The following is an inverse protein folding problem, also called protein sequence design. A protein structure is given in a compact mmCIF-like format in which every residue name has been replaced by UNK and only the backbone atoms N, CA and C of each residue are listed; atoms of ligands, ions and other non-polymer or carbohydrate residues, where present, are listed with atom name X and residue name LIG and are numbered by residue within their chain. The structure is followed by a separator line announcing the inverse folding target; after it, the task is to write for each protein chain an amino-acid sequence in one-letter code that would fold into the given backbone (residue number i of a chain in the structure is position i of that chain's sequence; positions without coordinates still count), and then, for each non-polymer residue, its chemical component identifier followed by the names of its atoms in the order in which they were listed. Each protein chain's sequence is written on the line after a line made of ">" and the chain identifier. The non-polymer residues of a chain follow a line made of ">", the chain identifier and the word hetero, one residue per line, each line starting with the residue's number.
data_IF_714310600443
#
_entry.id   IF_714310600443
#
_cell.length_a   1.000
_cell.length_b   1.000
_cell.length_c   1.000
_cell.angle_alpha   90.00
_cell.angle_beta   90.00
_cell.angle_gamma   90.00
#
_symmetry.space_group_name_H-M   'P 1'
#
loop_
_entity.id
_entity.type
_entity.pdbx_description
1 polymer ?
#
# COMPACT_ATOMS: atom_id res chain seq x y z
N UNK A 1 -24.84 49.12 -25.11
CA UNK A 1 -23.73 49.48 -24.03
C UNK A 1 -23.17 48.56 -23.32
N UNK A 2 -22.47 47.14 -23.52
CA UNK A 2 -22.04 46.18 -22.56
C UNK A 2 -21.36 46.77 -21.58
N UNK A 3 -21.47 47.19 -19.89
CA UNK A 3 -20.95 47.40 -19.27
C UNK A 3 -19.90 46.30 -18.56
N UNK A 4 -18.62 46.08 -19.25
CA UNK A 4 -17.71 45.34 -18.59
C UNK A 4 -17.77 45.74 -16.92
N UNK A 5 -18.78 44.57 -16.13
CA UNK A 5 -17.78 44.55 -14.65
C UNK A 5 -16.31 44.13 -14.47
N UNK A 6 -15.71 44.51 -14.42
CA UNK A 6 -14.29 44.35 -14.35
C UNK A 6 -14.55 43.85 -12.54
N UNK A 7 -14.57 42.52 -12.18
CA UNK A 7 -14.61 42.14 -10.88
C UNK A 7 -12.76 41.99 -9.97
N UNK A 8 -12.64 43.39 -9.54
CA UNK A 8 -11.30 43.85 -8.94
C UNK A 8 -11.21 43.16 -7.58
N UNK A 9 -11.58 42.12 -6.81
CA UNK A 9 -11.10 41.58 -5.76
C UNK A 9 -12.18 40.49 -5.83
N UNK A 10 -11.20 39.20 -6.58
CA UNK A 10 -11.73 37.56 -6.14
C UNK A 10 -10.53 37.13 -5.73
N UNK A 11 -10.57 36.27 -4.61
CA UNK A 11 -9.32 35.25 -4.13
C UNK A 11 -9.85 34.10 -4.81
N UNK A 12 -9.02 33.26 -5.24
CA UNK A 12 -9.10 31.49 -5.18
C UNK A 12 -8.85 31.14 -4.15
N UNK A 13 -8.76 31.48 -3.36
CA UNK A 13 -8.62 31.09 -1.51
C UNK A 13 -7.31 31.30 -0.80
N UNK A 14 -6.99 30.48 0.10
CA UNK A 14 -5.72 30.25 0.95
C UNK A 14 -5.01 29.10 0.13
N UNK A 15 -3.76 29.26 -0.43
CA UNK A 15 -2.88 28.18 -0.18
C UNK A 15 -2.99 26.97 0.56
N UNK A 16 -3.54 26.17 -0.09
CA UNK A 16 -3.24 25.25 0.59
C UNK A 16 -2.05 24.58 0.88
N UNK A 17 -2.05 23.87 2.77
CA UNK A 17 -0.68 23.65 3.12
C UNK A 17 -1.16 22.19 3.52
N UNK A 18 0.24 21.68 4.08
CA UNK A 18 0.55 20.19 4.80
C UNK A 18 -0.46 20.30 5.97
N UNK A 19 -0.35 22.00 6.81
CA UNK A 19 -1.07 22.08 8.15
C UNK A 19 -2.29 21.70 7.75
N UNK A 20 -2.61 22.29 6.78
CA UNK A 20 -4.37 22.65 6.89
C UNK A 20 -5.33 21.57 5.95
N UNK A 21 -4.57 20.27 5.08
CA UNK A 21 -4.31 18.93 5.02
C UNK A 21 -5.03 17.95 6.30
N UNK A 22 -4.12 18.44 7.63
CA UNK A 22 -3.71 16.92 8.83
C UNK A 22 -4.69 17.71 9.33
N UNK A 23 -4.94 19.17 9.41
CA UNK A 23 -6.28 19.44 10.32
C UNK A 23 -7.59 18.62 9.72
N UNK A 24 -7.88 19.22 8.45
CA UNK A 24 -8.97 19.07 7.49
C UNK A 24 -9.10 17.38 7.18
N UNK A 25 -8.15 16.80 7.24
CA UNK A 25 -7.92 15.21 6.79
C UNK A 25 -7.90 14.01 7.90
N UNK A 26 -7.40 14.33 9.08
CA UNK A 26 -6.93 13.15 9.85
C UNK A 26 -6.62 14.19 11.29
N UNK A 27 -7.46 14.93 11.29
CA UNK A 27 -8.07 15.83 12.61
C UNK A 27 -8.95 14.94 13.30
N UNK A 28 -9.34 14.88 14.67
CA UNK A 28 -10.47 14.25 15.12
C UNK A 28 -11.28 15.15 15.55
N UNK A 29 -12.68 15.13 15.25
CA UNK A 29 -13.40 13.60 14.04
C UNK A 29 -12.79 13.50 13.20
N UNK A 30 -11.95 13.11 12.22
CA UNK A 30 -12.03 13.13 11.00
C UNK A 30 -12.95 12.87 9.61
N UNK A 31 -13.12 13.32 8.65
CA UNK A 31 -14.21 13.31 7.82
C UNK A 31 -14.66 11.51 7.41
N UNK A 32 -12.91 11.26 7.49
CA UNK A 32 -12.66 9.70 6.69
C UNK A 32 -13.80 8.60 8.14
N UNK A 33 -13.58 8.80 9.28
CA UNK A 33 -14.29 7.88 10.42
C UNK A 33 -16.03 7.88 9.80
N UNK A 34 -16.50 8.13 8.75
CA UNK A 34 -17.80 7.74 8.66
C UNK A 34 -17.60 7.12 7.04
N UNK A 35 -16.63 6.75 6.74
CA UNK A 35 -16.32 5.77 5.57
C UNK A 35 -16.38 4.27 5.90
N UNK A 36 -17.20 3.70 6.16
CA UNK A 36 -17.08 1.99 6.64
C UNK A 36 -16.12 0.96 5.72
N UNK A 37 -15.62 1.50 4.66
CA UNK A 37 -14.54 0.89 3.96
C UNK A 37 -13.49 0.90 4.17
N UNK A 38 -12.36 0.04 3.86
CA UNK A 38 -11.03 0.07 4.12
C UNK A 38 -10.56 1.44 3.33
N UNK A 39 -9.37 2.02 3.50
CA UNK A 39 -9.01 3.18 2.23
C UNK A 39 -7.64 3.02 1.89
N UNK A 40 -7.32 3.14 1.00
CA UNK A 40 -6.38 3.79 0.07
C UNK A 40 -5.97 5.24 0.35
N UNK A 41 -5.03 5.14 0.97
CA UNK A 41 -4.84 6.97 1.36
C UNK A 41 -3.51 7.55 0.24
N UNK A 42 -3.40 8.70 -0.22
CA UNK A 42 -2.45 9.47 -0.64
C UNK A 42 -2.51 11.04 -0.42
N UNK A 43 -1.52 11.86 0.25
CA UNK A 43 -1.45 13.06 0.02
C UNK A 43 -0.91 13.18 -1.16
N UNK A 44 -1.89 13.77 -2.27
CA UNK A 44 -1.14 14.27 -3.59
C UNK A 44 -0.47 15.47 -3.34
N UNK A 45 0.61 15.78 -3.70
CA UNK A 45 1.23 17.09 -3.66
C UNK A 45 1.95 17.32 -2.40
N UNK A 46 1.85 16.44 -1.58
CA UNK A 46 3.12 16.73 -0.27
C UNK A 46 3.48 15.33 -0.08
N UNK A 47 4.99 16.00 0.34
CA UNK A 47 5.80 14.71 0.62
C UNK A 47 6.73 15.31 2.12
N UNK A 48 6.26 16.26 2.46
CA UNK A 48 7.28 16.56 4.17
C UNK A 48 6.86 15.61 5.28
N UNK A 49 7.86 15.50 6.07
CA UNK A 49 7.71 14.28 6.85
C UNK A 49 6.03 14.99 7.95
N UNK A 50 5.95 15.62 8.24
CA UNK A 50 4.97 16.40 9.18
C UNK A 50 3.41 16.00 8.59
N UNK A 51 3.64 15.92 7.63
CA UNK A 51 2.53 15.52 6.53
C UNK A 51 1.76 14.42 6.41
N UNK A 52 3.49 13.24 5.76
CA UNK A 52 3.15 12.38 6.13
C UNK A 52 2.86 11.20 7.07
N UNK A 53 3.69 11.42 7.97
CA UNK A 53 3.63 10.76 8.92
C UNK A 53 2.30 11.27 10.23
N UNK A 54 1.46 12.58 9.67
CA UNK A 54 0.23 12.55 10.14
C UNK A 54 -0.50 11.44 9.44
N UNK A 55 -0.75 11.32 8.32
CA UNK A 55 -1.21 10.26 7.59
C UNK A 55 -1.23 8.96 7.83
N UNK A 56 0.17 8.56 8.19
CA UNK A 56 0.50 7.36 8.84
C UNK A 56 0.02 6.91 9.92
N UNK A 57 0.09 7.74 10.89
CA UNK A 57 -0.81 7.72 12.31
C UNK A 57 -1.84 7.28 12.37
N UNK A 58 -2.63 8.25 11.07
CA UNK A 58 -4.22 7.96 10.90
C UNK A 58 -4.04 6.87 10.39
N UNK A 59 -4.09 6.19 9.75
CA UNK A 59 -4.03 4.88 9.13
C UNK A 59 -3.37 3.89 10.08
N UNK A 60 -2.55 4.17 10.81
CA UNK A 60 -2.18 3.32 11.81
C UNK A 60 -3.51 3.25 12.97
N UNK A 61 -4.07 4.10 13.61
CA UNK A 61 -5.21 4.29 14.63
C UNK A 61 -6.15 3.67 14.05
N UNK A 62 -6.61 4.02 12.77
CA UNK A 62 -7.83 3.12 12.14
C UNK A 62 -7.83 1.67 11.76
N UNK A 63 -6.05 1.34 11.67
CA UNK A 63 -6.31 -0.33 11.47
C UNK A 63 -6.62 -0.58 9.81
N UNK A 64 -7.61 0.15 8.84
CA UNK A 64 -8.30 -0.55 8.39
C UNK A 64 -7.72 0.19 6.79
N UNK A 65 -6.97 0.98 6.59
CA UNK A 65 -6.64 1.48 5.82
C UNK A 65 -4.96 1.90 5.52
N UNK A 66 -4.06 2.15 4.58
CA UNK A 66 -2.96 1.88 3.58
C UNK A 66 -2.96 3.07 3.63
N UNK A 67 -1.74 3.76 3.48
CA UNK A 67 -1.16 4.84 2.63
C UNK A 67 -0.07 4.55 1.52
N UNK A 68 0.01 5.25 0.48
CA UNK A 68 0.51 5.21 -0.87
C UNK A 68 1.52 6.55 -1.09
N UNK A 69 2.53 6.54 -0.70
CA UNK A 69 3.56 7.69 -0.64
C UNK A 69 3.79 8.06 -2.22
N UNK A 70 3.72 9.15 -2.56
CA UNK A 70 4.67 9.86 -3.72
C UNK A 70 6.05 10.04 -3.24
N UNK A 71 7.12 9.55 -3.67
CA UNK A 71 8.64 10.18 -3.61
C UNK A 71 8.64 11.58 -4.31
N UNK A 72 9.43 12.27 -3.62
CA UNK A 72 9.70 13.72 -4.53
C UNK A 72 10.96 13.66 -5.40
N UNK A 73 10.98 13.91 -6.86
CA UNK A 73 12.24 14.82 -6.95
C UNK A 73 13.02 15.73 -6.17
N UNK A 74 14.12 15.45 -5.46
CA UNK A 74 14.64 16.42 -4.90
C UNK A 74 15.50 17.21 -6.21
N UNK A 75 14.76 18.53 -5.59
CA UNK A 75 15.65 20.10 -6.36
C UNK A 75 15.98 21.13 -5.25
N UNK A 76 17.00 20.48 -4.92
CA UNK A 76 17.97 21.34 -3.83
C UNK A 76 17.59 22.64 -3.03
N UNK A 77 16.68 22.71 -2.82
CA UNK A 77 16.10 23.47 -2.07
C UNK A 77 14.98 22.88 -1.24
N UNK A 78 15.19 22.93 0.01
CA UNK A 78 14.01 22.64 1.10
C UNK A 78 13.20 23.54 1.06
N UNK A 79 11.59 23.05 0.99
CA UNK A 79 11.15 23.83 0.90
C UNK A 79 10.18 24.02 -0.72
N UNK A 80 10.10 23.53 -1.48
CA UNK A 80 9.68 23.73 -2.76
C UNK A 80 9.14 22.63 -3.29
N UNK A 81 7.80 22.31 -3.35
CA UNK A 81 7.48 21.05 -3.72
C UNK A 81 7.03 21.09 -5.21
N UNK A 82 8.11 21.45 -5.76
CA UNK A 82 8.32 21.60 -7.60
C UNK A 82 8.50 20.67 -7.98
N UNK A 83 7.34 19.80 -8.85
CA UNK A 83 7.50 18.87 -9.63
C UNK A 83 8.42 19.43 -10.62
N UNK A 84 9.45 18.96 -10.81
CA UNK A 84 10.15 20.33 -12.08
C UNK A 84 10.73 18.78 -12.97
N UNK A 85 10.23 19.23 -14.17
CA UNK A 85 10.92 18.50 -15.33
C UNK A 85 12.54 18.60 -15.39
N UNK A 86 13.06 17.68 -15.80
CA UNK A 86 14.68 17.50 -15.89
C UNK A 86 15.59 17.14 -14.43
N UNK A 87 15.18 17.23 -13.45
CA UNK A 87 15.89 16.71 -12.40
C UNK A 87 16.57 15.39 -11.98
N UNK A 88 18.03 15.65 -11.67
CA UNK A 88 19.24 14.45 -11.34
C UNK A 88 18.06 13.74 -10.65
N UNK A 89 18.20 11.98 -11.05
CA UNK A 89 17.71 11.73 -10.06
C UNK A 89 18.74 11.31 -9.25
N UNK A 90 18.32 11.12 -8.08
CA UNK A 90 19.05 10.60 -6.99
C UNK A 90 18.11 10.54 -5.47
N UNK A 91 18.66 8.77 -5.66
CA UNK A 91 18.30 7.75 -4.67
C UNK A 91 18.91 8.05 -3.30
N UNK A 92 20.04 8.50 -3.16
CA UNK A 92 20.21 8.82 -1.84
C UNK A 92 19.56 9.86 -1.10
N UNK A 93 19.01 10.81 -1.78
CA UNK A 93 18.49 12.05 -1.27
C UNK A 93 17.02 11.82 -1.28
N UNK A 94 16.51 10.66 -1.99
CA UNK A 94 15.06 10.10 -1.73
C UNK A 94 15.47 9.16 -0.64
N UNK A 95 16.48 8.24 -0.46
CA UNK A 95 16.33 7.42 1.27
C UNK A 95 16.43 8.41 1.71
N UNK A 96 16.79 9.31 2.69
CA UNK A 96 16.85 10.14 3.44
C UNK A 96 15.34 11.13 3.72
N UNK A 97 14.98 11.27 2.54
CA UNK A 97 13.38 11.71 2.70
C UNK A 97 12.61 10.41 3.58
N UNK A 98 12.81 9.11 2.79
CA UNK A 98 11.69 8.33 3.03
C UNK A 98 12.47 7.92 4.55
N UNK A 99 13.57 7.54 5.24
CA UNK A 99 14.12 7.76 6.51
C UNK A 99 13.47 8.76 7.54
N UNK A 100 12.79 10.39 6.69
CA UNK A 100 12.19 11.14 7.75
C UNK A 100 11.05 10.70 8.54
N UNK A 101 10.00 9.80 7.54
CA UNK A 101 9.38 9.18 7.52
C UNK A 101 8.99 8.09 9.05
N UNK A 102 7.85 7.52 9.46
CA UNK A 102 7.68 6.75 10.79
C UNK A 102 7.36 5.42 10.49
N UNK A 103 8.40 4.90 10.87
CA UNK A 103 8.46 3.45 10.46
C UNK A 103 7.13 2.69 10.84
N UNK A 104 6.42 1.96 9.99
CA UNK A 104 5.33 1.13 10.12
C UNK A 104 4.78 0.86 8.57
N UNK A 105 3.84 -0.38 8.78
CA UNK A 105 3.34 -1.04 7.96
C UNK A 105 2.24 -0.79 7.60
N UNK A 106 1.48 0.59 7.58
CA UNK A 106 0.32 0.84 6.56
C UNK A 106 1.08 1.89 5.95
N UNK A 107 2.14 2.00 5.37
CA UNK A 107 2.47 2.83 4.44
C UNK A 107 3.69 2.42 3.33
N UNK A 108 3.92 2.98 2.54
CA UNK A 108 4.54 2.32 1.38
C UNK A 108 4.80 3.43 0.29
N UNK A 109 6.72 3.59 0.21
CA UNK A 109 6.72 4.93 -0.97
C UNK A 109 6.98 4.39 -2.34
N UNK A 110 6.72 5.03 -3.00
CA UNK A 110 7.20 4.45 -4.59
C UNK A 110 7.86 5.74 -5.45
N UNK A 111 8.90 5.54 -6.26
CA UNK A 111 9.81 6.02 -6.64
C UNK A 111 9.90 5.56 -8.24
N UNK A 112 10.68 6.74 -9.10
CA UNK A 112 10.32 7.50 -9.50
C UNK A 112 9.25 7.96 -9.82
N UNK A 113 8.75 9.92 -10.05
CA UNK A 113 7.55 10.00 -10.78
C UNK A 113 7.77 9.69 -11.97
N UNK A 114 6.23 9.44 -12.54
CA UNK A 114 6.28 9.19 -13.79
C UNK A 114 5.27 10.23 -14.88
N UNK A 115 5.73 10.69 -16.55
CA UNK A 115 5.55 11.35 -17.25
C UNK A 115 4.24 10.77 -17.35
N UNK A 116 3.34 11.40 -17.69
CA UNK A 116 2.05 11.02 -18.55
C UNK A 116 1.54 12.18 -19.83
N UNK A 117 0.78 12.37 -20.43
CA UNK A 117 -0.17 12.79 -21.43
C UNK A 117 -0.74 14.18 -20.67
N UNK A 118 -0.36 15.06 -20.92
CA UNK A 118 -0.52 16.56 -20.37
C UNK A 118 -2.39 16.44 -20.24
N UNK A 119 -3.58 16.18 -19.14
CA UNK A 119 -4.74 15.85 -19.52
C UNK A 119 -5.49 17.85 -19.44
N UNK A 120 -4.21 18.43 -18.61
CA UNK A 120 -4.92 19.93 -18.82
C UNK A 120 -3.90 20.80 -19.99
N UNK A 121 -3.74 19.63 -21.26
CA UNK A 121 -3.19 20.81 -22.51
C UNK A 121 -4.43 21.34 -22.87
N UNK A 122 -4.41 22.88 -23.14
CA UNK A 122 -5.89 23.10 -23.38
C UNK A 122 -6.09 22.58 -25.15
N UNK A 123 -7.36 23.07 -25.60
CA UNK A 123 -7.14 22.49 -27.25
C UNK A 123 -6.35 23.37 -28.17
N UNK A 124 -5.58 22.49 -28.75
CA UNK A 124 -4.62 23.20 -30.29
C UNK A 124 -3.10 23.23 -29.48
N UNK A 125 -3.16 22.46 -28.10
CA UNK A 125 -2.12 22.27 -27.29
C UNK A 125 -1.37 21.14 -28.12
N UNK A 126 0.12 20.65 -28.28
CA UNK A 126 0.40 19.49 -29.26
C UNK A 126 0.26 18.20 -28.73
N UNK A 127 -0.04 17.30 -29.54
CA UNK A 127 -0.18 15.80 -29.08
C UNK A 127 0.60 15.38 -28.00
N UNK A 128 1.96 15.92 -27.81
CA UNK A 128 3.32 15.39 -27.22
C UNK A 128 3.46 16.77 -25.74
N UNK A 129 2.23 17.27 -25.76
CA UNK A 129 2.18 17.96 -23.95
C UNK A 129 2.24 16.71 -22.91
N UNK A 130 3.23 16.53 -22.08
CA UNK A 130 3.43 15.67 -21.13
C UNK A 130 3.47 16.56 -19.82
N UNK A 131 3.43 16.18 -18.67
CA UNK A 131 3.12 16.37 -17.46
C UNK A 131 3.55 15.40 -16.60
N UNK A 132 4.50 15.90 -15.74
CA UNK A 132 5.23 14.97 -14.67
C UNK A 132 4.31 14.92 -13.21
N UNK A 133 3.83 13.46 -12.65
CA UNK A 133 3.10 13.61 -11.69
C UNK A 133 3.78 12.62 -10.66
N UNK A 134 3.23 12.71 -9.63
CA UNK A 134 3.69 11.37 -8.83
C UNK A 134 2.92 10.20 -9.06
N UNK A 135 3.77 8.58 -8.60
CA UNK A 135 3.50 7.50 -9.29
C UNK A 135 2.26 7.34 -8.44
N UNK A 136 1.61 7.35 -7.11
CA UNK A 136 0.26 7.05 -5.68
C UNK A 136 -0.61 6.65 -6.70
N UNK A 137 -1.05 7.81 -7.38
CA UNK A 137 -2.49 7.32 -7.86
C UNK A 137 -2.37 5.84 -8.68
N UNK A 138 -1.63 5.62 -9.68
CA UNK A 138 -1.41 5.44 -10.46
C UNK A 138 -1.50 3.54 -9.77
N UNK A 139 -0.09 3.36 -8.67
CA UNK A 139 -0.14 2.43 -8.13
C UNK A 139 -1.38 1.98 -7.25
N UNK A 140 -1.90 2.73 -7.04
CA UNK A 140 -3.29 3.03 -6.29
C UNK A 140 -4.42 1.80 -6.85
N UNK A 141 -4.57 2.00 -8.27
CA UNK A 141 -4.75 1.84 -9.50
C UNK A 141 -4.84 0.22 -9.83
N UNK A 142 -3.14 -0.11 -9.46
CA UNK A 142 -2.68 -1.56 -9.83
C UNK A 142 -3.15 -2.43 -9.11
N UNK A 143 -2.76 -1.11 -7.38
CA UNK A 143 -3.53 -2.27 -5.95
C UNK A 143 -4.92 -2.75 -6.11
N UNK A 144 -5.90 -1.67 -6.80
CA UNK A 144 -7.32 -2.18 -7.58
C UNK A 144 -7.12 -3.84 -8.16
N UNK A 145 -6.62 -3.24 -9.38
CA UNK A 145 -6.37 -3.76 -10.46
C UNK A 145 -6.21 -5.33 -10.00
N UNK A 146 -5.05 -5.61 -9.07
CA UNK A 146 -4.25 -6.80 -8.48
C UNK A 146 -5.54 -7.22 -7.90
N UNK A 147 -6.43 -6.81 -6.84
CA UNK A 147 -6.66 -6.98 -5.50
C UNK A 147 -8.05 -8.18 -5.79
N UNK A 148 -8.55 -7.44 -7.41
CA UNK A 148 -10.01 -7.60 -8.12
C UNK A 148 -9.59 -8.72 -9.30
N UNK A 149 -8.38 -8.95 -9.41
CA UNK A 149 -7.85 -10.08 -10.36
C UNK A 149 -7.22 -11.15 -10.29
N UNK A 150 -6.45 -11.28 -9.09
CA UNK A 150 -5.96 -12.10 -8.19
C UNK A 150 -5.50 -12.65 -6.40
N UNK A 151 -6.10 -11.25 -6.01
CA UNK A 151 -6.49 -11.23 -4.45
C UNK A 151 -5.49 -10.20 -3.74
N UNK A 152 -6.12 -9.97 -2.75
CA UNK A 152 -5.56 -9.28 -2.15
C UNK A 152 -3.77 -9.52 -1.58
N UNK A 153 -3.55 -10.57 -1.39
CA UNK A 153 -2.15 -11.44 -0.83
C UNK A 153 -0.98 -11.38 -2.32
N UNK A 154 -1.45 -11.05 -3.15
CA UNK A 154 -0.56 -10.96 -4.53
C UNK A 154 0.41 -9.97 -4.44
N UNK A 155 0.76 -9.72 -3.90
CA UNK A 155 2.16 -8.40 -4.73
C UNK A 155 1.65 -7.83 -6.02
N UNK A 156 1.09 -6.75 -5.26
CA UNK A 156 1.24 -5.47 -6.95
C UNK A 156 2.02 -5.05 -7.30
N UNK A 157 3.60 -5.49 -7.89
CA UNK A 157 4.47 -5.50 -8.45
C UNK A 157 4.88 -6.68 -9.06
N UNK A 158 6.16 -6.57 -9.69
CA UNK A 158 6.12 -7.17 -10.80
C UNK A 158 5.87 -7.02 -12.45
N UNK A 159 5.83 -8.08 -13.46
CA UNK A 159 6.28 -7.59 -14.74
C UNK A 159 4.09 -7.17 -14.97
N UNK A 160 3.53 -7.87 -14.01
CA UNK A 160 2.33 -8.06 -14.64
C UNK A 160 1.55 -6.22 -13.99
N UNK A 161 2.27 -5.89 -13.26
CA UNK A 161 1.96 -4.55 -12.87
C UNK A 161 2.57 -3.07 -13.12
N UNK A 162 1.53 -3.20 -14.66
CA UNK A 162 2.20 -2.19 -15.66
C UNK A 162 1.37 -0.81 -15.30
N UNK A 163 1.91 0.00 -15.01
CA UNK A 163 1.66 1.80 -15.12
C UNK A 163 0.83 1.96 -16.82
N UNK A 164 -0.70 1.92 -16.69
CA UNK A 164 -1.23 2.02 -17.80
C UNK A 164 -1.13 3.85 -17.86
N UNK A 165 -1.56 4.36 -19.13
CA UNK A 165 -1.12 6.21 -19.71
C UNK A 165 0.36 6.31 -19.20
N UNK A 166 1.33 6.02 -18.29
CA UNK A 166 2.41 6.69 -18.36
C UNK A 166 3.51 6.80 -19.82
N UNK A 167 3.91 7.87 -19.89
CA UNK A 167 4.67 8.02 -21.06
C UNK A 167 6.57 7.70 -20.88
N UNK A 168 6.74 8.07 -20.07
CA UNK A 168 8.27 7.44 -19.53
C UNK A 168 7.91 8.07 -18.09
N UNK A 169 9.31 7.03 -17.23
CA UNK A 169 10.10 7.19 -16.37
C UNK A 169 11.44 7.42 -16.88
N UNK A 170 12.18 8.15 -15.41
CA UNK A 170 13.68 8.26 -15.12
C UNK A 170 14.09 6.57 -15.12
N UNK A 171 15.58 6.43 -16.14
CA UNK A 171 16.05 4.99 -16.34
C UNK A 171 16.52 5.35 -14.70
N UNK A 172 16.42 3.98 -13.36
CA UNK A 172 17.44 3.45 -12.81
C UNK A 172 18.20 3.09 -13.17
N UNK A 173 19.90 2.39 -12.19
CA UNK A 173 20.76 1.97 -12.46
C UNK A 173 20.85 0.86 -11.62
N UNK A 174 21.55 -0.46 -11.65
CA UNK A 174 21.37 -1.31 -11.04
C UNK A 174 22.06 -0.73 -8.93
N UNK A 175 22.60 0.46 -9.37
CA UNK A 175 23.20 0.90 -7.91
C UNK A 175 22.01 2.00 -7.54
N UNK A 176 21.76 2.86 -8.06
CA UNK A 176 20.23 3.58 -8.01
C UNK A 176 19.19 2.09 -7.25
N UNK A 177 18.38 1.05 -7.73
CA UNK A 177 17.95 -0.09 -7.29
C UNK A 177 18.59 -0.33 -6.00
N UNK A 178 19.43 -0.52 -5.56
CA UNK A 178 20.06 -1.43 -4.57
C UNK A 178 20.14 -0.36 -2.77
N UNK A 179 20.69 0.97 -3.81
CA UNK A 179 20.24 2.52 -2.83
C UNK A 179 18.64 2.39 -2.32
N UNK A 180 17.68 2.09 -3.02
CA UNK A 180 16.50 2.59 -3.04
C UNK A 180 15.70 1.05 -2.00
N UNK A 181 16.65 -0.11 -2.31
CA UNK A 181 16.00 -1.09 -1.40
C UNK A 181 16.61 -1.19 -0.20
N UNK A 182 16.68 -0.24 0.57
CA UNK A 182 17.59 -0.14 1.72
C UNK A 182 16.43 -1.20 3.16
N UNK A 183 17.63 -1.56 3.72
CA UNK A 183 16.92 -2.39 5.14
C UNK A 183 16.28 -1.25 6.11
N UNK A 184 16.42 0.24 6.06
CA UNK A 184 16.41 1.26 7.09
C UNK A 184 15.03 2.00 6.51
N UNK A 185 14.45 2.28 5.22
CA UNK A 185 13.31 2.65 4.72
C UNK A 185 13.13 2.76 3.40
N UNK A 186 12.52 1.32 2.87
CA UNK A 186 12.81 1.01 1.48
C UNK A 186 11.69 1.82 0.92
N UNK A 187 12.42 1.89 -0.46
CA UNK A 187 11.48 2.72 -1.07
C UNK A 187 11.06 1.74 -2.84
N UNK A 188 10.18 1.55 -3.05
CA UNK A 188 9.56 0.68 -3.88
C UNK A 188 9.84 1.70 -5.42
N UNK A 189 11.01 0.65 -6.36
CA UNK A 189 10.73 1.10 -7.88
C UNK A 189 10.16 1.36 -8.84
N UNK A 190 9.81 2.09 -9.68
CA UNK A 190 8.77 2.49 -11.05
C UNK A 190 10.10 2.19 -11.57
N UNK A 191 9.79 1.48 -12.75
CA UNK A 191 10.81 1.07 -13.99
C UNK A 191 10.16 0.67 -15.25
N UNK A 192 11.15 0.89 -16.55
CA UNK A 192 10.87 0.41 -17.61
C UNK A 192 11.49 -0.72 -17.83
N UNK A 193 10.79 -1.86 -18.26
CA UNK A 193 10.99 -3.44 -18.37
C UNK A 193 11.31 -3.54 -19.89
N UNK A 194 11.99 -3.92 -20.92
CA UNK A 194 11.83 -4.53 -22.16
C UNK A 194 10.71 -5.15 -22.16
N UNK A 195 9.90 -5.20 -23.07
CA UNK A 195 8.48 -6.34 -23.23
C UNK A 195 7.44 -5.85 -22.64
N UNK A 196 7.53 -5.62 -20.88
CA UNK A 196 6.43 -5.35 -19.95
C UNK A 196 5.91 -3.53 -19.84
N UNK A 197 6.80 -2.74 -20.70
CA UNK A 197 6.54 -1.75 -20.38
C UNK A 197 7.30 -1.20 -18.87
N UNK A 198 6.77 -0.11 -18.31
CA UNK A 198 6.61 0.64 -17.28
C UNK A 198 5.72 -0.12 -16.05
N UNK A 199 6.80 -0.47 -15.21
CA UNK A 199 5.94 -1.42 -14.46
C UNK A 199 6.44 -1.02 -12.72
N UNK A 200 5.88 -1.36 -11.80
CA UNK A 200 6.04 -1.45 -10.49
C UNK A 200 6.88 -2.48 -10.03
N UNK A 201 7.86 -2.39 -9.89
CA UNK A 201 8.63 -3.60 -9.16
C UNK A 201 9.32 -2.92 -7.81
N UNK A 202 8.55 -2.86 -6.75
CA UNK A 202 9.21 -3.16 -5.29
C UNK A 202 7.50 -3.29 -4.59
N UNK A 203 7.21 -3.75 -3.49
CA UNK A 203 6.26 -4.25 -2.65
C UNK A 203 6.68 -4.28 -0.94
N UNK A 204 7.80 -3.26 -0.75
CA UNK A 204 8.18 -3.04 0.93
C UNK A 204 7.18 -2.16 1.08
N UNK A 205 6.68 -2.40 3.04
CA UNK A 205 6.49 -1.19 3.33
C UNK A 205 7.37 -0.41 4.08
N UNK A 206 6.98 0.79 4.94
CA UNK A 206 8.10 1.50 5.78
C UNK A 206 8.40 0.71 6.93
N UNK A 207 8.78 -0.64 7.26
CA UNK A 207 8.51 -1.29 8.26
C UNK A 207 9.23 -2.40 8.16
N UNK A 208 10.67 -2.22 7.76
CA UNK A 208 12.07 -3.46 7.39
C UNK A 208 11.81 -4.63 8.36
N UNK A 209 12.25 -5.84 7.96
CA UNK A 209 12.68 -6.32 9.18
C UNK A 209 11.35 -7.09 9.85
N UNK A 210 9.94 -6.71 9.90
CA UNK A 210 9.06 -7.62 9.94
C UNK A 210 8.53 -8.90 9.15
N UNK A 211 7.47 -9.21 10.02
CA UNK A 211 6.44 -10.06 9.49
C UNK A 211 5.23 -9.33 8.13
N UNK A 212 5.72 -8.00 8.49
CA UNK A 212 4.15 -6.93 7.72
C UNK A 212 5.83 -6.10 7.17
N UNK A 213 6.68 -6.45 6.36
CA UNK A 213 7.38 -6.00 5.77
C UNK A 213 6.91 -5.43 4.48
N UNK A 214 5.97 -6.57 3.87
CA UNK A 214 5.61 -6.67 2.62
C UNK A 214 4.33 -5.95 1.84
N UNK A 215 3.42 -5.06 1.51
CA UNK A 215 2.63 -4.73 0.74
C UNK A 215 1.65 -5.62 1.03
N UNK A 216 1.64 -6.92 0.20
CA UNK A 216 0.64 -7.93 0.40
C UNK A 216 0.30 -8.12 2.10
N UNK A 217 1.37 -8.06 2.51
CA UNK A 217 1.26 -9.32 3.71
C UNK A 217 0.45 -8.20 4.52
N UNK A 218 0.71 -6.93 4.92
CA UNK A 218 0.36 -6.42 5.51
C UNK A 218 -1.25 -5.53 5.16
N UNK A 219 -1.72 -5.58 3.55
CA UNK A 219 -3.04 -5.22 3.07
C UNK A 219 -3.82 -6.66 3.40
N UNK A 220 -3.45 -7.90 3.49
CA UNK A 220 -3.80 -9.14 3.49
C UNK A 220 -4.27 -9.40 4.85
N UNK A 221 -3.56 -8.52 5.93
CA UNK A 221 -3.68 -8.83 7.49
C UNK A 221 -4.94 -7.63 7.32
N UNK A 222 -5.46 -6.48 6.87
CA UNK A 222 -6.25 -5.12 6.75
C UNK A 222 -7.31 -6.27 6.56
N UNK A 223 -7.46 -6.78 5.10
CA UNK A 223 -8.90 -7.30 4.30
C UNK A 223 -9.09 -8.60 5.57
N UNK A 224 -8.52 -9.27 6.32
CA UNK A 224 -8.60 -10.21 6.83
C UNK A 224 -9.72 -9.63 8.06
N UNK A 225 -9.01 -8.66 8.81
CA UNK A 225 -9.30 -8.25 10.14
C UNK A 225 -10.29 -7.78 9.77
N UNK A 226 -10.73 -6.69 8.70
CA UNK A 226 -12.22 -6.30 8.02
C UNK A 226 -13.19 -6.98 8.07
N UNK A 227 -13.17 -8.23 6.99
CA UNK A 227 -13.60 -9.04 6.61
C UNK A 227 -14.16 -10.05 8.11
N UNK A 228 -13.21 -9.98 8.78
CA UNK A 228 -13.40 -11.34 10.22
C UNK A 228 -14.92 -10.49 10.97
N UNK A 229 -14.36 -8.92 11.19
CA UNK A 229 -14.93 -7.98 11.66
C UNK A 229 -16.33 -7.80 11.49
N UNK A 230 -16.84 -7.89 9.79
CA UNK A 230 -17.94 -7.52 9.23
C UNK A 230 -18.77 -8.69 9.00
N UNK A 231 -17.75 -10.30 9.35
CA UNK A 231 -18.93 -11.60 9.23
C UNK A 231 -19.31 -12.35 10.84
N UNK A 232 -18.45 -11.70 11.63
CA UNK A 232 -18.89 -11.37 13.41
C UNK A 232 -19.66 -10.44 13.82
N UNK A 233 -20.39 -9.90 13.07
CA UNK A 233 -21.07 -8.95 13.52
C UNK A 233 -22.48 -9.47 14.21
N UNK A 234 -23.15 -10.36 13.87
CA UNK A 234 -24.03 -11.20 13.71
C UNK A 234 -24.18 -11.79 15.63
N UNK A 235 -23.16 -11.70 15.86
CA UNK A 235 -22.83 -12.10 17.70
C UNK A 235 -23.43 -11.19 18.25
N UNK A 236 -23.28 -9.71 17.79
CA UNK A 236 -23.60 -8.70 18.72
C UNK A 236 -25.08 -8.65 18.81
N UNK A 237 -25.45 -8.67 20.25
CA UNK A 237 -26.29 -9.10 21.48
C UNK A 237 -26.96 -10.42 21.36
N UNK A 238 -26.35 -11.22 20.53
CA UNK A 238 -26.90 -12.90 20.53
C UNK A 238 -26.51 -13.04 22.10
N UNK A 239 -26.93 -14.35 22.82
CA UNK A 239 -26.73 -15.02 23.81
C UNK A 239 -25.51 -15.47 24.02
N UNK A 240 -24.55 -15.29 24.80
CA UNK A 240 -22.98 -15.89 25.10
C UNK A 240 -22.60 -17.03 25.75
N UNK A 241 -23.42 -18.09 24.52
CA UNK A 241 -23.22 -19.58 25.19
C UNK A 241 -22.41 -19.91 24.04
N UNK A 242 -22.33 -22.09 24.13
CA UNK A 242 -22.00 -22.58 23.77
C UNK A 242 -22.40 -22.53 21.73
N UNK A 243 -23.41 -22.38 21.58
CA UNK A 243 -24.19 -22.41 20.54
C UNK A 243 -23.26 -21.03 19.81
N UNK A 244 -23.55 -19.93 20.48
CA UNK A 244 -23.21 -18.53 19.60
C UNK A 244 -21.20 -18.73 19.45
N UNK A 245 -20.60 -19.65 20.13
CA UNK A 245 -19.57 -19.72 19.79
C UNK A 245 -19.03 -20.70 18.91
N UNK A 246 -19.92 -21.97 18.48
CA UNK A 246 -19.61 -23.07 17.48
C UNK A 246 -20.12 -22.20 16.33
N UNK A 247 -21.11 -21.79 16.24
CA UNK A 247 -21.66 -20.60 15.00
C UNK A 247 -20.63 -19.96 14.26
N UNK A 248 -20.03 -19.12 15.63
CA UNK A 248 -18.65 -17.84 15.52
C UNK A 248 -17.39 -18.91 14.50
N UNK A 249 -17.26 -19.64 15.44
CA UNK A 249 -15.97 -21.03 14.67
C UNK A 249 -16.00 -21.19 13.50
N UNK A 250 -17.51 -22.13 12.92
CA UNK A 250 -18.11 -22.45 11.32
C UNK A 250 -18.05 -21.35 11.05
N UNK A 251 -18.48 -19.99 11.22
CA UNK A 251 -18.56 -19.03 10.00
C UNK A 251 -16.97 -18.58 9.81
N UNK A 252 -16.45 -18.53 10.85
CA UNK A 252 -14.77 -18.21 10.46
C UNK A 252 -14.16 -19.39 9.69
N UNK A 253 -14.10 -20.18 10.18
CA UNK A 253 -13.43 -21.43 9.75
C UNK A 253 -13.84 -21.50 7.97
N UNK A 254 -15.11 -21.41 7.88
CA UNK A 254 -15.68 -21.49 6.18
C UNK A 254 -14.84 -20.29 5.40
N UNK A 255 -15.28 -19.01 6.38
CA UNK A 255 -14.19 -17.80 5.33
C UNK A 255 -12.95 -17.95 5.20
N UNK A 256 -12.03 -18.52 6.05
CA UNK A 256 -10.17 -18.68 6.01
C UNK A 256 -10.40 -19.92 5.29
N UNK A 257 -10.95 -21.00 4.80
CA UNK A 257 -10.69 -22.25 4.22
C UNK A 257 -11.11 -21.74 2.84
N UNK A 258 -12.29 -21.01 2.43
CA UNK A 258 -12.80 -20.56 1.06
C UNK A 258 -10.90 -19.20 1.06
N UNK A 259 -10.69 -18.40 1.57
CA UNK A 259 -9.46 -17.54 1.28
C UNK A 259 -8.42 -18.51 0.99
N UNK A 260 -8.17 -19.73 1.70
CA UNK A 260 -7.00 -20.18 1.95
C UNK A 260 -6.72 -21.25 0.11
N UNK A 261 -8.00 -21.74 -0.18
CA UNK A 261 -8.33 -22.61 -1.60
C UNK A 261 -8.19 -21.74 -2.19
N UNK A 262 -8.01 -20.17 -2.58
CA UNK A 262 -7.61 -19.57 -3.58
C UNK A 262 -6.32 -19.18 -2.81
N UNK A 263 -5.87 -19.56 -2.46
CA UNK A 263 -4.08 -19.45 -2.32
C UNK A 263 -3.65 -18.11 -1.31
N UNK A 264 -4.32 -17.54 -0.42
CA UNK A 264 -4.31 -16.43 0.29
C UNK A 264 -3.55 -16.39 1.60
N UNK A 265 -3.70 -17.99 1.93
CA UNK A 265 -2.84 -18.26 3.02
C UNK A 265 -2.13 -19.89 2.66
N UNK A 266 -0.56 -19.87 3.56
CA UNK A 266 0.58 -20.35 3.15
C UNK A 266 -0.07 -21.98 4.10
N UNK A 267 0.45 -22.48 3.86
CA UNK A 267 0.45 -24.43 3.95
C UNK A 267 -0.66 -25.65 2.73
N UNK A 268 0.02 -26.36 3.28
CA UNK A 268 -0.58 -27.33 2.03
C UNK A 268 -1.52 -28.12 2.73
N UNK A 269 -2.22 -27.63 3.92
CA UNK A 269 -3.72 -28.04 4.45
C UNK A 269 -4.08 -27.39 5.00
N UNK A 270 -5.52 -27.14 5.51
CA UNK A 270 -6.13 -25.51 5.98
C UNK A 270 -5.46 -26.03 7.83
N UNK A 271 -4.74 -26.89 7.83
CA UNK A 271 -5.37 -26.61 9.62
C UNK A 271 -3.53 -26.59 9.82
N UNK A 272 -3.22 -26.09 8.83
CA UNK A 272 -1.55 -25.58 8.35
C UNK A 272 -1.64 -24.32 8.45
N UNK A 273 -2.27 -23.79 7.84
CA UNK A 273 -2.86 -22.52 7.25
C UNK A 273 -3.65 -21.78 8.45
N UNK A 274 -4.50 -21.97 8.91
CA UNK A 274 -5.20 -21.38 9.73
C UNK A 274 -5.45 -22.18 11.18
N UNK A 275 -6.03 -21.34 12.48
CA UNK A 275 -6.55 -21.89 13.24
C UNK A 275 -8.01 -21.05 13.87
N UNK A 276 -9.01 -21.35 14.34
CA UNK A 276 -9.96 -20.67 14.59
C UNK A 276 -10.29 -20.91 16.21
N UNK A 277 -10.34 -20.56 17.67
CA UNK A 277 -10.53 -20.86 18.58
C UNK A 277 -11.90 -20.21 19.42
N UNK A 278 -12.82 -19.67 19.53
CA UNK A 278 -14.07 -19.60 20.34
C UNK A 278 -14.69 -20.56 20.93
N UNK A 279 -14.35 -20.75 22.48
CA UNK A 279 -14.45 -21.99 23.30
C UNK A 279 -14.64 -21.56 24.59
N UNK A 280 -14.57 -22.40 25.73
CA UNK A 280 -14.88 -22.21 27.23
C UNK A 280 -13.57 -21.62 27.86
N UNK A 281 -12.33 -22.31 27.10
CA UNK A 281 -11.10 -21.46 27.32
C UNK A 281 -10.79 -20.13 26.97
N UNK A 282 -11.30 -19.83 26.21
CA UNK A 282 -11.06 -18.09 25.75
C UNK A 282 -12.18 -17.14 26.41
N UNK A 283 -13.19 -18.09 26.36
CA UNK A 283 -14.60 -16.87 26.96
C UNK A 283 -14.80 -17.67 28.79
N UNK A 284 -13.80 -17.39 29.56
CA UNK A 284 -14.23 -17.43 30.91
C UNK A 284 -15.63 -16.98 31.62
N UNK A 285 -16.19 -16.92 32.35
CA UNK A 285 -17.18 -16.64 33.27
C UNK A 285 -17.10 -15.12 33.51
N UNK A 286 -15.70 -14.33 33.65
CA UNK A 286 -15.51 -13.23 33.96
C UNK A 286 -15.88 -12.26 32.43
N UNK A 287 -15.58 -13.45 31.12
CA UNK A 287 -15.64 -12.67 29.49
C UNK A 287 -16.96 -12.39 30.13
N UNK A 288 -17.91 -13.29 29.84
CA UNK A 288 -19.02 -13.93 30.16
C UNK A 288 -20.26 -12.63 30.70
N UNK A 289 -20.08 -12.36 31.59
CA UNK A 289 -20.43 -11.81 32.80
C UNK A 289 -20.42 -10.18 32.26
N UNK A 290 -19.20 -9.94 31.77
CA UNK A 290 -19.18 -8.02 30.98
C UNK A 290 -19.19 -8.29 29.53
N UNK A 291 -19.93 -9.51 29.22
CA UNK A 291 -20.71 -9.03 27.85
C UNK A 291 -19.30 -8.87 26.33
N UNK A 292 -18.33 -9.96 26.87
CA UNK A 292 -16.95 -10.30 25.34
C UNK A 292 -17.43 -11.34 25.12
N UNK A 293 -17.16 -11.53 23.97
CA UNK A 293 -17.00 -12.84 23.41
C UNK A 293 -15.53 -12.74 22.80
N UNK A 294 -14.77 -13.70 23.19
CA UNK A 294 -13.62 -13.40 22.88
C UNK A 294 -13.25 -14.39 21.83
N UNK A 295 -12.57 -14.14 20.46
CA UNK A 295 -12.09 -15.31 19.14
C UNK A 295 -10.85 -14.77 18.58
N UNK A 296 -10.35 -16.11 18.96
CA UNK A 296 -8.94 -16.61 18.61
C UNK A 296 -8.32 -16.59 17.03
N UNK A 297 -7.77 -16.00 15.90
CA UNK A 297 -7.99 -16.56 14.97
C UNK A 297 -5.97 -16.28 14.31
N UNK A 298 -5.72 -17.60 14.19
CA UNK A 298 -4.26 -17.33 13.75
C UNK A 298 -4.43 -17.73 11.93
N UNK A 299 -3.40 -16.82 11.70
CA UNK A 299 -3.41 -17.82 9.93
C UNK A 299 -1.94 -17.27 9.45
N UNK A 300 -1.42 -18.54 8.34
CA UNK A 300 -0.34 -17.93 7.79
C UNK A 300 -0.15 -17.76 6.47
N UNK A 301 0.64 -16.37 6.63
CA UNK A 301 0.51 -15.21 5.48
C UNK A 301 1.21 -15.98 4.38
N UNK A 302 1.17 -15.17 2.81
CA UNK A 302 1.87 -15.97 1.78
C UNK A 302 2.95 -14.28 1.93
N UNK A 303 4.44 -14.77 1.71
CA UNK A 303 5.40 -14.14 1.42
C UNK A 303 5.47 -13.95 0.18
N UNK A 304 5.58 -12.75 -0.84
CA UNK A 304 6.20 -12.81 -2.28
C UNK A 304 7.62 -13.08 -2.68
N UNK A 305 8.10 -13.77 -3.41
CA UNK A 305 9.48 -14.22 -3.75
C UNK A 305 10.05 -13.01 -4.52
N UNK A 306 11.32 -12.61 -3.95
CA UNK A 306 11.61 -11.05 -3.87
C UNK A 306 12.65 -11.11 -5.38
N UNK A 307 13.86 -12.53 -4.99
CA UNK A 307 15.06 -12.95 -5.17
C UNK A 307 14.85 -14.23 -5.91
N UNK A 308 14.91 -14.31 -7.01
CA UNK A 308 14.84 -15.37 -7.82
C UNK A 308 16.86 -15.54 -8.13
N UNK A 309 17.61 -16.92 -7.54
CA UNK A 309 18.76 -17.21 -7.55
C UNK A 309 18.44 -18.60 -8.88
N UNK A 310 19.12 -18.28 -9.83
CA UNK A 310 19.07 -19.30 -10.75
C UNK A 310 20.91 -19.76 -10.98
N UNK A 311 21.25 -20.92 -10.60
CA UNK A 311 22.62 -21.90 -10.69
C UNK A 311 22.17 -22.47 -12.18
N UNK A 312 23.18 -22.24 -12.70
CA UNK A 312 23.20 -22.72 -13.74
C UNK A 312 24.76 -23.32 -14.09
N UNK A 313 24.74 -24.77 -13.87
CA UNK A 313 25.95 -25.71 -14.35
C UNK A 313 25.51 -26.35 -15.77
N UNK A 314 27.24 -26.47 -16.02
CA UNK A 314 27.20 -26.85 -17.28
C UNK A 314 27.22 -28.48 -16.65
N UNK A 315 26.36 -29.50 -18.29
CA UNK A 315 25.96 -30.87 -17.57
C UNK A 315 26.96 -32.00 -18.81
N UNK A 316 28.09 -32.33 -18.29
CA UNK A 316 28.72 -33.23 -19.41
C UNK A 316 28.92 -34.64 -18.87
N UNK A 317 27.51 -35.47 -19.96
CA UNK A 317 27.30 -36.84 -19.74
C UNK A 317 27.61 -37.62 -18.73
N UNK A 318 27.29 -36.72 -17.79
CA UNK A 318 26.84 -38.06 -16.41
C UNK A 318 27.74 -37.03 -15.10
N UNK A 319 28.22 -35.96 -15.41
CA UNK A 319 28.70 -35.31 -14.14
C UNK A 319 28.17 -33.98 -13.72
N UNK A 320 27.64 -33.41 -12.48
CA UNK A 320 27.00 -32.27 -12.55
C UNK A 320 28.40 -31.82 -11.34
N UNK A 321 28.69 -30.69 -12.72
CA UNK A 321 29.53 -29.54 -12.41
C UNK A 321 28.98 -28.34 -11.64
N UNK A 322 29.10 -28.43 -9.64
CA UNK A 322 28.57 -27.21 -9.66
C UNK A 322 29.37 -26.18 -9.53
N UNK A 323 29.41 -24.97 -10.10
CA UNK A 323 29.97 -23.71 -9.33
C UNK A 323 29.66 -22.96 -8.79
N UNK A 324 30.36 -22.82 -7.21
CA UNK A 324 29.97 -21.86 -6.19
C UNK A 324 30.02 -20.85 -6.50
#
# INVERSE_FOLDING_TARGET
>A
TQTNIALTSYSDGSVVTGSTIVAAAFGSPSPFDTIQNSLLINVAGFTDASTINSAISYASGRTDSFVVIDATSYTGAAGTSALSDGVTIDPASQLILSESYTSSSYAAVYYPQITISDPTAGVGAPSTSTKTVGAAGAVMGIYAATDASRGVFKAPAGLGSRVAGAVSVPSLSSANLDALNSDAAPVNAIRYIPGAGIVVFGSRTLQPGFVTQYVPVRRTLIYLEKSLTDLTRFAIFEPNDSRLWARINATVSNFLTSFWSQGGLAGSQASNAFFVKCDSDNNTQSAIDNGYVNIQVGVALQRPAEFVVINIGQFDGGTTITQG
#
